data_IF_903438651158
#
_entry.id   IF_903438651158
#
_cell.length_a   1.000
_cell.length_b   1.000
_cell.length_c   1.000
_cell.angle_alpha   90.00
_cell.angle_beta   90.00
_cell.angle_gamma   90.00
#
_symmetry.space_group_name_H-M   'P 1'
#
loop_
_entity.id
_entity.type
_entity.pdbx_description
1 polymer ?
#
# COMPACT_ATOMS: atom_id res chain seq x y z
N UNK A 1 -0.55 -17.78 20.89
CA UNK A 1 -1.29 -18.09 19.64
C UNK A 1 -0.51 -17.19 18.51
N UNK A 2 -0.55 -15.84 18.93
CA UNK A 2 0.28 -14.73 17.82
C UNK A 2 0.96 -14.61 17.34
N UNK A 3 2.36 -15.92 17.81
CA UNK A 3 3.39 -15.81 17.24
C UNK A 3 3.38 -17.07 16.22
N UNK A 4 2.39 -17.92 16.34
CA UNK A 4 2.26 -18.79 15.34
C UNK A 4 1.49 -18.53 13.99
N UNK A 5 0.34 -17.52 14.08
CA UNK A 5 -0.35 -16.95 13.13
C UNK A 5 0.58 -15.46 12.25
N UNK A 6 1.61 -14.88 13.29
CA UNK A 6 2.38 -14.05 12.31
C UNK A 6 3.73 -14.79 11.54
N UNK A 7 3.68 -15.94 12.14
CA UNK A 7 4.89 -16.78 11.51
C UNK A 7 4.67 -17.35 10.35
N UNK A 8 3.10 -17.94 10.08
CA UNK A 8 1.96 -18.25 9.09
C UNK A 8 2.43 -16.66 7.65
N UNK A 9 2.12 -15.69 8.46
CA UNK A 9 1.49 -14.53 7.53
C UNK A 9 3.50 -14.39 6.97
N UNK A 10 4.30 -14.68 7.83
CA UNK A 10 5.40 -14.63 7.35
C UNK A 10 6.14 -15.15 5.75
N UNK A 11 5.53 -16.89 6.24
CA UNK A 11 5.57 -18.05 5.62
C UNK A 11 4.94 -17.83 3.96
N UNK A 12 3.39 -16.86 4.50
CA UNK A 12 3.08 -15.94 3.43
C UNK A 12 3.19 -14.92 2.08
N UNK A 13 3.86 -14.15 3.29
CA UNK A 13 4.45 -13.03 2.10
C UNK A 13 5.02 -13.54 1.00
N UNK A 14 4.92 -12.85 0.05
CA UNK A 14 5.63 -13.11 -1.11
C UNK A 14 6.72 -12.59 -0.87
N UNK A 15 8.00 -12.97 -1.63
CA UNK A 15 9.63 -12.65 -1.45
C UNK A 15 10.08 -11.49 -1.00
N UNK A 16 10.49 -11.15 -0.15
CA UNK A 16 10.70 -9.80 0.96
C UNK A 16 10.35 -10.04 2.48
N UNK A 17 10.93 -9.03 3.21
CA UNK A 17 10.80 -8.29 4.13
C UNK A 17 9.31 -7.66 4.31
N UNK A 18 8.42 -7.74 5.51
CA UNK A 18 7.51 -6.88 5.64
C UNK A 18 7.48 -6.67 7.05
N UNK A 19 7.06 -5.38 7.08
CA UNK A 19 6.64 -4.34 8.37
C UNK A 19 5.35 -4.12 8.49
N UNK A 20 5.05 -3.91 10.09
CA UNK A 20 3.42 -3.04 10.45
C UNK A 20 3.02 -1.96 11.45
N UNK A 21 3.53 -1.25 11.22
CA UNK A 21 3.44 -0.02 12.05
C UNK A 21 2.22 0.31 12.74
N UNK A 22 1.30 0.33 13.60
CA UNK A 22 -0.12 0.95 14.51
C UNK A 22 0.30 1.86 15.32
N UNK A 23 -0.57 3.36 15.00
CA UNK A 23 -0.64 4.36 15.59
C UNK A 23 -2.40 4.29 16.49
N UNK A 24 -1.61 5.44 17.70
CA UNK A 24 -3.26 5.54 18.30
C UNK A 24 -4.21 6.71 17.90
N UNK A 25 -3.38 7.24 16.74
CA UNK A 25 -4.06 7.79 15.65
C UNK A 25 -3.91 8.14 14.15
N UNK A 26 -4.09 8.65 13.50
CA UNK A 26 -4.00 9.63 11.81
C UNK A 26 -2.70 10.06 11.80
N UNK A 27 -1.45 9.99 11.03
CA UNK A 27 -0.80 10.84 10.74
C UNK A 27 -1.41 12.44 9.69
N UNK A 28 -1.02 13.34 10.64
CA UNK A 28 -1.04 14.42 10.34
C UNK A 28 -0.87 14.90 8.93
N UNK A 29 0.28 14.52 8.48
CA UNK A 29 0.62 14.69 6.99
C UNK A 29 1.12 12.94 6.67
N UNK A 30 0.27 12.43 5.61
CA UNK A 30 0.92 11.09 5.65
C UNK A 30 2.55 11.00 4.62
N UNK A 31 2.93 10.04 5.29
CA UNK A 31 4.20 9.71 5.54
C UNK A 31 5.03 11.45 5.64
N UNK A 32 4.50 12.43 5.74
CA UNK A 32 5.42 13.69 6.64
C UNK A 32 6.60 13.79 7.96
N UNK A 33 6.12 12.33 8.47
CA UNK A 33 7.29 12.25 9.16
C UNK A 33 8.55 11.91 8.98
N UNK A 34 8.74 11.02 7.41
CA UNK A 34 9.50 10.77 6.64
C UNK A 34 10.64 11.80 6.11
N UNK A 35 11.97 11.79 6.55
CA UNK A 35 12.79 12.88 6.04
C UNK A 35 12.92 12.58 3.97
N UNK A 36 13.39 13.56 3.49
CA UNK A 36 13.10 13.33 2.57
C UNK A 36 15.02 12.29 1.56
N UNK A 37 15.27 11.83 2.90
CA UNK A 37 16.91 10.57 2.59
C UNK A 37 15.99 9.44 3.19
N UNK A 38 15.10 9.67 3.61
CA UNK A 38 14.08 7.99 3.66
C UNK A 38 13.78 7.87 2.91
N UNK A 39 12.79 8.67 2.54
CA UNK A 39 11.78 8.33 1.07
C UNK A 39 12.54 8.12 -0.53
N UNK A 40 13.91 8.47 -0.34
CA UNK A 40 14.90 8.15 -1.46
C UNK A 40 15.31 6.82 -1.32
N UNK A 41 15.99 6.26 0.11
CA UNK A 41 15.91 5.06 0.60
C UNK A 41 14.94 4.17 0.17
N UNK A 42 13.70 4.07 0.53
CA UNK A 42 12.23 3.55 0.61
C UNK A 42 12.41 3.55 -1.46
N UNK A 43 12.21 4.40 -2.15
CA UNK A 43 12.23 4.25 -3.41
C UNK A 43 13.84 3.18 -4.33
N UNK A 44 14.65 3.52 -3.40
CA UNK A 44 15.69 2.98 -4.20
C UNK A 44 16.24 1.47 -3.67
N UNK A 45 15.93 1.13 -2.79
CA UNK A 45 15.44 -0.12 -2.05
C UNK A 45 14.35 -0.74 -2.47
N UNK A 46 13.37 -0.35 -3.41
CA UNK A 46 11.66 -1.16 -3.47
C UNK A 46 11.33 -1.04 -2.49
N UNK A 47 11.42 -0.12 -1.36
CA UNK A 47 10.50 -0.52 -0.43
C UNK A 47 9.12 0.00 -0.66
N UNK A 48 8.53 -0.56 -1.00
CA UNK A 48 6.65 0.02 -1.00
C UNK A 48 5.54 -0.20 0.20
N UNK A 49 4.49 0.58 0.25
CA UNK A 49 3.60 0.80 1.45
C UNK A 49 2.30 0.96 1.05
N UNK A 50 1.46 1.61 2.21
CA UNK A 50 0.50 2.33 2.00
C UNK A 50 0.14 2.99 3.65
N UNK A 51 -0.27 4.46 3.92
CA UNK A 51 -0.84 4.75 5.17
C UNK A 51 -2.30 4.19 5.13
N UNK A 52 -2.38 3.24 6.16
CA UNK A 52 -4.03 2.94 5.99
C UNK A 52 -4.74 3.33 7.27
N UNK A 53 -6.11 3.78 7.45
CA UNK A 53 -6.82 4.06 8.23
C UNK A 53 -8.04 2.78 8.00
N UNK A 54 -8.46 1.96 9.20
CA UNK A 54 -9.30 1.10 8.79
C UNK A 54 -10.40 1.71 10.01
N UNK A 55 -11.12 0.71 10.18
CA UNK A 55 -12.07 1.21 11.67
C UNK A 55 -11.39 0.89 12.98
N UNK A 56 -10.83 0.22 13.27
CA UNK A 56 -10.31 -0.45 14.27
C UNK A 56 -8.94 -0.22 14.66
N UNK A 57 -7.83 0.21 13.67
CA UNK A 57 -6.45 0.55 13.59
C UNK A 57 -6.28 1.75 12.37
N UNK A 58 -4.93 2.49 12.81
CA UNK A 58 -4.30 3.34 12.27
C UNK A 58 -3.06 3.12 12.17
N UNK A 59 -2.35 3.08 10.52
CA UNK A 59 -0.65 3.70 10.86
C UNK A 59 -0.37 3.20 9.20
N UNK A 60 0.57 2.33 9.33
CA UNK A 60 1.24 1.90 7.97
C UNK A 60 1.83 0.73 7.67
N UNK A 61 1.53 -0.30 6.44
CA UNK A 61 1.94 -1.31 6.02
C UNK A 61 2.99 -1.12 5.42
N UNK A 62 4.32 -1.77 4.92
CA UNK A 62 5.01 -1.86 4.27
C UNK A 62 5.91 -3.51 3.86
N UNK A 63 6.14 -3.07 2.92
CA UNK A 63 7.06 -4.33 2.17
C UNK A 63 8.19 -3.81 1.48
N UNK A 64 9.56 -4.52 1.63
CA UNK A 64 10.93 -4.44 1.22
C UNK A 64 11.02 -5.74 0.40
N UNK A 65 12.64 -5.70 -0.52
CA UNK A 65 12.85 -7.26 -0.87
C UNK A 65 13.39 -7.82 0.40
N UNK A 66 14.12 -9.06 -0.03
CA UNK A 66 14.53 -9.49 1.17
C UNK A 66 15.97 -9.08 1.60
N UNK A 67 16.13 -8.96 2.91
CA UNK A 67 17.00 -8.16 3.30
C UNK A 67 16.99 -6.77 3.48
N UNK A 68 16.02 -6.73 3.59
CA UNK A 68 15.64 -4.87 4.18
C UNK A 68 15.21 -4.70 4.98
N UNK A 69 14.79 -5.59 6.21
CA UNK A 69 14.67 -5.46 7.65
C UNK A 69 14.89 -4.54 8.27
N UNK A 70 16.58 -4.52 8.03
CA UNK A 70 17.44 -2.80 9.07
C UNK A 70 16.55 -1.66 8.06
N UNK A 71 16.46 -1.78 7.17
CA UNK A 71 16.02 -0.46 6.67
C UNK A 71 13.69 -0.54 7.58
N UNK A 72 13.67 -0.99 7.13
CA UNK A 72 11.98 -1.24 7.16
C UNK A 72 11.93 -0.87 8.88
N UNK A 73 12.88 -1.72 9.74
CA UNK A 73 13.15 -1.16 11.25
C UNK A 73 13.24 0.26 11.41
N UNK A 74 14.00 1.04 10.91
CA UNK A 74 14.48 2.57 10.82
C UNK A 74 13.21 3.41 10.50
N UNK A 75 12.65 2.87 9.71
CA UNK A 75 11.18 3.11 9.13
C UNK A 75 10.39 3.70 9.61
N UNK A 76 9.67 2.30 10.51
CA UNK A 76 9.38 2.17 11.23
C UNK A 76 9.45 2.86 12.49
N UNK A 77 10.23 3.19 13.20
CA UNK A 77 10.73 3.61 14.03
C UNK A 77 10.11 5.21 14.14
N UNK A 78 10.96 5.98 12.72
CA UNK A 78 10.54 7.01 12.60
C UNK A 78 8.86 7.51 12.20
N UNK A 79 8.43 6.33 11.46
CA UNK A 79 6.35 6.45 11.49
C UNK A 79 5.97 6.34 12.43
N UNK A 80 6.05 5.29 13.63
CA UNK A 80 5.92 5.56 15.11
C UNK A 80 5.72 7.13 15.84
N UNK A 81 6.96 7.51 15.61
CA UNK A 81 7.45 8.57 16.56
C UNK A 81 6.62 10.25 15.29
N UNK A 82 5.84 9.78 15.05
CA UNK A 82 5.10 10.82 13.86
C UNK A 82 4.08 11.69 14.82
N UNK A 83 3.63 13.05 14.25
CA UNK A 83 2.49 14.02 14.81
C UNK A 83 1.26 13.18 14.26
N UNK A 84 0.28 12.77 15.16
CA UNK A 84 -0.68 12.08 15.19
C UNK A 84 -1.78 13.15 15.63
N UNK A 85 -3.12 12.80 14.33
CA UNK A 85 -4.52 13.81 14.59
C UNK A 85 -5.34 13.05 14.62
N UNK A 86 -6.75 13.54 15.51
CA UNK A 86 -7.78 12.59 15.56
C UNK A 86 -8.81 12.60 14.34
N UNK A 87 -9.51 11.08 14.26
CA UNK A 87 -10.14 10.65 12.96
C UNK A 87 -11.31 11.55 13.05
N UNK A 88 -11.29 12.31 12.25
CA UNK A 88 -12.68 13.12 11.94
C UNK A 88 -12.85 13.21 10.50
N UNK A 89 -13.08 11.88 9.94
CA UNK A 89 -13.61 11.31 9.14
C UNK A 89 -15.29 11.52 9.34
N UNK A 90 -15.37 11.14 8.10
CA UNK A 90 -17.58 10.98 8.18
C UNK A 90 -17.69 9.37 8.95
N UNK A 91 -17.30 8.67 8.28
CA UNK A 91 -16.83 7.37 9.00
C UNK A 91 -17.05 6.67 10.32
N UNK A 92 -15.39 7.42 10.44
CA UNK A 92 -15.24 7.00 12.25
C UNK A 92 -16.51 7.95 13.18
N UNK A 93 -16.77 9.23 12.59
CA UNK A 93 -17.70 10.39 13.50
C UNK A 93 -19.20 8.95 13.35
N UNK A 94 -19.23 8.83 12.35
CA UNK A 94 -20.92 7.37 11.80
C UNK A 94 -20.73 6.27 12.57
N UNK A 95 -19.92 5.85 12.98
CA UNK A 95 -19.10 4.42 13.96
C UNK A 95 -18.81 5.00 14.90
N UNK A 96 -18.91 6.23 15.63
CA UNK A 96 -18.74 7.13 17.15
C UNK A 96 -17.14 6.35 17.20
N UNK A 97 -16.58 5.97 16.77
CA UNK A 97 -14.87 5.37 16.99
C UNK A 97 -14.19 6.25 17.99
N UNK A 98 -14.07 6.11 19.32
CA UNK A 98 -13.01 6.81 20.26
C UNK A 98 -11.89 6.32 19.41
N UNK A 99 -10.72 7.72 19.97
CA UNK A 99 -9.67 7.84 19.62
C UNK A 99 -9.07 7.75 21.20
N UNK A 100 -7.77 6.88 20.83
CA UNK A 100 -6.82 6.11 21.96
C UNK A 100 -5.75 7.10 22.97
N UNK A 101 -5.98 8.18 23.25
CA UNK A 101 -5.10 9.19 23.33
C UNK A 101 -3.82 8.59 24.17
N UNK A 102 -3.50 7.78 24.86
CA UNK A 102 -3.22 7.35 26.01
C UNK A 102 -2.49 5.92 25.05
N UNK A 103 -2.40 4.94 24.44
CA UNK A 103 -1.49 4.52 23.91
C UNK A 103 -0.28 4.67 23.58
N UNK A 104 0.61 3.40 23.39
CA UNK A 104 1.97 3.97 22.74
C UNK A 104 1.45 2.94 20.91
N UNK A 105 2.36 3.93 20.27
CA UNK A 105 2.68 3.25 18.99
C UNK A 105 3.34 1.90 18.94
N UNK A 106 3.03 0.71 18.22
CA UNK A 106 3.70 -0.38 18.30
C UNK A 106 4.09 -0.97 16.70
N UNK A 107 4.55 -1.47 16.38
CA UNK A 107 5.42 -1.82 15.14
C UNK A 107 5.77 -3.23 15.51
N UNK A 108 6.07 -3.59 14.32
CA UNK A 108 6.36 -5.04 14.33
C UNK A 108 7.28 -5.30 12.87
N UNK A 109 8.27 -5.87 12.57
CA UNK A 109 8.91 -6.23 11.56
C UNK A 109 9.00 -7.60 10.69
N UNK A 110 9.23 -7.96 9.96
CA UNK A 110 8.92 -9.73 9.64
C UNK A 110 10.23 -10.24 9.18
N UNK A 111 11.13 -9.96 9.83
CA UNK A 111 12.67 -10.74 9.06
C UNK A 111 13.09 -12.21 10.47
N UNK A 112 12.47 -12.84 10.89
CA UNK A 112 12.41 -14.32 10.98
C UNK A 112 12.34 -14.21 12.63
N UNK A 113 12.94 -13.35 13.11
CA UNK A 113 12.93 -13.19 14.85
C UNK A 113 12.21 -12.06 15.13
N UNK A 114 10.56 -12.26 14.76
CA UNK A 114 9.63 -11.40 15.45
C UNK A 114 9.43 -10.96 16.78
N UNK A 115 9.89 -10.00 17.07
CA UNK A 115 9.25 -9.41 18.32
C UNK A 115 8.25 -8.39 18.47
N UNK A 116 7.18 -8.63 19.27
CA UNK A 116 5.83 -8.31 19.03
C UNK A 116 5.91 -7.26 20.19
N UNK A 117 4.78 -6.00 19.94
CA UNK A 117 4.71 -5.56 21.02
C UNK A 117 3.79 -5.49 21.92
N UNK A 118 3.93 -5.18 23.20
CA UNK A 118 3.44 -5.49 24.46
C UNK A 118 1.94 -5.01 24.14
N UNK A 119 1.35 -4.11 23.52
CA UNK A 119 0.26 -3.66 23.54
C UNK A 119 0.12 -2.77 22.15
N UNK A 120 -0.80 -2.66 21.18
CA UNK A 120 -1.21 -2.59 20.28
C UNK A 120 -2.28 -1.47 20.16
N UNK A 121 -2.19 0.08 19.78
CA UNK A 121 -3.30 1.30 19.91
C UNK A 121 -4.55 0.75 18.73
N UNK A 122 -5.90 0.43 19.67
CA UNK A 122 -7.14 0.23 19.24
C UNK A 122 -8.19 0.67 19.37
N UNK A 123 -8.45 1.35 18.53
CA UNK A 123 -10.00 2.16 18.60
C UNK A 123 -11.32 1.33 18.79
N UNK A 124 -11.96 2.15 19.60
CA UNK A 124 -13.17 1.54 20.14
C UNK A 124 -14.09 2.24 19.16
N UNK A 125 -15.71 1.36 19.06
CA UNK A 125 -16.70 1.89 18.61
C UNK A 125 -17.98 1.62 19.50
N UNK A 126 -18.64 3.32 20.17
CA UNK A 126 -19.58 2.69 20.63
C UNK A 126 -21.09 2.52 19.99
N UNK A 127 -20.55 1.99 18.90
CA UNK A 127 -22.56 1.65 18.22
C UNK A 127 -22.17 -0.06 18.57
N UNK A 128 -20.95 -0.94 18.53
CA UNK A 128 -21.02 -2.24 18.73
C UNK A 128 -21.06 -2.57 19.89
N UNK A 129 -20.93 -1.40 21.48
CA UNK A 129 -20.97 -1.63 22.97
C UNK A 129 -22.22 -1.40 22.99
N UNK A 130 -23.11 -1.07 22.65
CA UNK A 130 -24.66 -0.51 22.75
C UNK A 130 -25.63 -2.40 22.68
N UNK A 131 -25.07 -3.31 22.06
CA UNK A 131 -25.47 -4.57 21.79
C UNK A 131 -26.27 -4.96 20.49
N UNK A 132 -26.92 -6.10 20.53
CA UNK A 132 -27.55 -6.35 19.37
C UNK A 132 -28.78 -5.99 18.54
N UNK A 133 -28.49 -4.70 17.53
CA UNK A 133 -29.86 -4.27 16.90
C UNK A 133 -29.72 -4.12 15.54
N UNK A 134 -30.51 -4.34 14.31
CA UNK A 134 -30.31 -4.10 13.45
C UNK A 134 -30.76 -2.57 12.76
N UNK A 135 -29.72 -2.03 12.68
CA UNK A 135 -29.70 -0.71 12.47
C UNK A 135 -29.62 -0.08 11.36
N UNK A 136 -30.90 0.61 11.06
CA UNK A 136 -30.65 1.31 9.63
C UNK A 136 -30.70 2.69 10.16
N UNK A 137 -29.46 3.60 9.44
CA UNK A 137 -29.33 4.83 9.63
C UNK A 137 -29.51 5.57 7.95
N UNK A 138 -30.59 6.24 8.11
CA UNK A 138 -31.28 7.20 6.61
C UNK A 138 -30.31 8.03 6.83
N UNK A 139 -29.47 8.52 6.09
CA UNK A 139 -28.58 10.00 5.75
C UNK A 139 -29.22 10.52 4.76
N UNK A 140 -29.14 11.89 4.11
CA UNK A 140 -29.30 12.45 2.79
C UNK A 140 -28.42 11.60 2.08
N UNK A 141 -28.76 11.49 0.54
CA UNK A 141 -28.44 10.64 -0.63
C UNK A 141 -27.07 11.54 -1.31
N UNK A 142 -26.00 11.20 -1.71
CA UNK A 142 -25.57 9.49 -2.15
C UNK A 142 -24.05 8.61 -1.46
N UNK A 143 -24.06 7.68 -2.04
CA UNK A 143 -23.24 6.23 -2.02
C UNK A 143 -23.91 5.76 -0.31
N UNK A 144 -24.35 4.51 -0.26
CA UNK A 144 -24.44 3.06 0.78
C UNK A 144 -23.61 3.12 1.18
N UNK A 145 -23.15 2.43 2.47
CA UNK A 145 -21.84 1.84 2.91
C UNK A 145 -23.11 0.67 3.99
N UNK A 146 -22.64 -0.99 3.68
CA UNK A 146 -23.53 -1.87 4.67
C UNK A 146 -22.55 -2.33 5.10
N UNK A 147 -22.59 -2.31 6.61
CA UNK A 147 -21.83 -2.92 7.63
C UNK A 147 -22.09 -4.24 7.83
N UNK A 148 -21.49 -5.19 8.12
CA UNK A 148 -22.24 -6.71 8.40
C UNK A 148 -21.57 -7.27 9.74
N UNK A 149 -21.67 -7.23 10.85
CA UNK A 149 -21.20 -8.59 11.50
C UNK A 149 -21.69 -9.74 11.64
N UNK A 150 -20.92 -10.70 12.23
CA UNK A 150 -21.14 -12.05 12.11
C UNK A 150 -20.28 -13.19 12.75
N UNK A 151 -20.46 -14.38 13.42
CA UNK A 151 -19.68 -15.66 13.52
C UNK A 151 -18.79 -15.96 12.44
N UNK A 152 -18.30 -15.55 11.85
CA UNK A 152 -17.66 -16.48 10.43
C UNK A 152 -16.06 -16.92 10.56
N UNK A 153 -16.41 -17.99 9.62
CA UNK A 153 -15.06 -19.17 9.83
C UNK A 153 -14.45 -18.72 8.69
N UNK A 154 -13.67 -17.99 7.96
CA UNK A 154 -12.92 -18.15 6.76
C UNK A 154 -12.21 -16.50 6.89
N UNK A 155 -10.98 -16.40 5.55
CA UNK A 155 -9.95 -15.35 5.86
C UNK A 155 -11.27 -14.22 4.66
N UNK A 156 -11.42 -13.36 4.57
CA UNK A 156 -12.63 -12.75 3.83
C UNK A 156 -11.28 -11.25 3.56
N UNK A 157 -9.75 -11.50 3.95
CA UNK A 157 -9.10 -10.60 3.43
C UNK A 157 -9.03 -10.03 1.69
N UNK A 158 -9.31 -10.93 1.43
CA UNK A 158 -8.74 -10.26 -0.22
C UNK A 158 -9.13 -9.45 -0.79
N UNK A 159 -10.21 -8.50 -0.41
CA UNK A 159 -11.29 -7.47 -0.95
C UNK A 159 -11.01 -6.64 -0.84
N UNK A 160 -9.96 -6.28 0.22
CA UNK A 160 -10.07 -4.96 1.15
C UNK A 160 -9.87 -3.80 0.18
N UNK A 161 -10.12 -3.94 -1.26
CA UNK A 161 -10.42 -2.30 -2.02
C UNK A 161 -11.12 -2.51 -3.38
N UNK A 162 -12.07 -1.15 -3.50
CA UNK A 162 -13.56 -0.82 -4.08
C UNK A 162 -14.31 -1.15 -3.31
N UNK A 163 -14.53 -1.22 -2.17
CA UNK A 163 -15.91 -1.08 -1.79
C UNK A 163 -16.55 -2.70 -1.58
N UNK A 164 -16.04 -3.42 -1.25
CA UNK A 164 -15.87 -4.85 -0.50
C UNK A 164 -15.05 -5.18 0.64
N UNK A 165 -14.95 -5.24 1.78
CA UNK A 165 -13.71 -5.60 2.61
C UNK A 165 -14.33 -5.81 3.46
N UNK A 166 -13.20 -6.60 4.50
CA UNK A 166 -13.39 -6.93 6.17
C UNK A 166 -12.74 -6.31 6.59
N UNK A 167 -12.87 -6.00 8.25
CA UNK A 167 -11.87 -5.42 9.36
C UNK A 167 -12.59 -5.89 10.85
N UNK A 168 -11.63 -5.60 11.54
CA UNK A 168 -12.04 -5.75 12.79
C UNK A 168 -12.34 -4.25 13.82
N UNK A 169 -13.50 -4.67 14.05
CA UNK A 169 -13.86 -3.41 14.80
C UNK A 169 -13.63 -3.82 16.81
N UNK A 170 -13.21 -2.51 17.35
CA UNK A 170 -12.76 -3.18 19.07
C UNK A 170 -14.15 -2.65 19.52
N UNK A 171 -14.82 -3.52 20.61
CA UNK A 171 -16.15 -2.98 21.05
C UNK A 171 -15.32 -2.90 22.78
N UNK A 172 -14.16 -2.46 23.06
CA UNK A 172 -13.82 -1.80 24.42
C UNK A 172 -13.88 -3.54 25.15
N UNK A 173 -14.53 -4.68 25.54
CA UNK A 173 -14.39 -5.83 25.39
C UNK A 173 -14.32 -6.73 24.53
N UNK A 174 -14.32 -6.97 23.65
CA UNK A 174 -14.05 -7.91 22.18
C UNK A 174 -13.78 -7.58 20.86
N UNK A 175 -13.52 -8.22 20.07
CA UNK A 175 -13.32 -7.57 18.32
C UNK A 175 -14.51 -8.20 17.90
N UNK A 176 -14.98 -7.54 16.83
CA UNK A 176 -15.98 -8.27 16.14
C UNK A 176 -15.50 -7.93 14.60
N UNK A 177 -15.57 -8.91 14.09
CA UNK A 177 -15.24 -9.40 12.78
C UNK A 177 -16.57 -8.66 11.64
N UNK A 178 -16.22 -7.50 10.56
CA UNK A 178 -17.64 -7.04 9.67
C UNK A 178 -16.97 -6.86 8.23
N UNK A 179 -17.88 -7.50 7.52
CA UNK A 179 -17.85 -7.14 6.01
C UNK A 179 -18.08 -5.88 5.67
N UNK A 180 -17.47 -4.99 5.45
CA UNK A 180 -18.24 -3.51 4.96
C UNK A 180 -18.11 -3.64 3.42
N UNK A 181 -19.15 -3.07 3.01
CA UNK A 181 -19.10 -2.60 1.27
C UNK A 181 -19.71 -1.45 1.09
N UNK A 182 -19.42 -0.92 0.21
CA UNK A 182 -19.64 0.45 -0.25
C UNK A 182 -20.31 0.95 -1.36
N UNK A 183 -20.80 1.73 -1.90
CA UNK A 183 -21.73 2.15 -3.66
C UNK A 183 -22.98 1.05 -3.62
N UNK A 184 -23.66 0.53 -3.38
CA UNK A 184 -24.79 -0.53 -3.69
C UNK A 184 -26.19 0.23 -3.12
N UNK A 185 -26.53 -0.02 -4.60
CA UNK A 185 -28.10 0.96 -4.63
C UNK A 185 -28.62 -0.82 -4.69
N UNK A 186 -29.76 -1.30 -3.66
CA UNK A 186 -30.51 -2.45 -3.35
C UNK A 186 -30.88 -2.72 -1.84
N UNK A 187 -31.28 -3.71 -1.77
CA UNK A 187 -32.43 -3.90 -0.62
C UNK A 187 -31.32 -5.01 0.56
N UNK A 188 -31.43 -4.71 1.64
CA UNK A 188 -30.29 -5.90 2.87
C UNK A 188 -30.08 -7.61 2.14
N UNK A 189 -31.25 -8.02 0.83
CA UNK A 189 -31.23 -9.53 0.84
C UNK A 189 -30.18 -9.43 -0.43
N UNK A 190 -29.75 -7.96 -1.27
CA UNK A 190 -29.00 -8.06 -2.24
C UNK A 190 -27.48 -8.70 -1.89
N UNK A 191 -27.09 -8.33 -0.51
CA UNK A 191 -26.09 -8.79 0.26
C UNK A 191 -25.50 -9.84 0.49
N UNK A 192 -26.60 -11.06 0.47
CA UNK A 192 -25.70 -12.27 -0.42
C UNK A 192 -25.39 -12.32 -1.69
N UNK A 193 -25.47 -11.67 -2.52
CA UNK A 193 -24.46 -11.89 -3.89
C UNK A 193 -24.06 -11.24 -3.93
N UNK A 194 -23.17 -10.69 -2.88
CA UNK A 194 -22.08 -9.83 -2.95
C UNK A 194 -21.03 -10.25 -2.22
N UNK A 195 -21.19 -11.51 -1.88
CA UNK A 195 -19.83 -11.98 -1.19
C UNK A 195 -18.97 -12.62 -2.41
N UNK A 196 -19.38 -12.50 -3.49
CA UNK A 196 -18.52 -13.41 -4.62
C UNK A 196 -18.38 -12.26 -5.54
N UNK A 197 -18.54 -10.90 -5.72
CA UNK A 197 -18.18 -10.13 -6.39
C UNK A 197 -17.24 -9.05 -6.47
N UNK A 198 -15.63 -9.83 -6.46
CA UNK A 198 -14.39 -8.83 -6.16
C UNK A 198 -13.88 -8.37 -7.23
N UNK A 199 -13.48 -7.60 -8.29
CA UNK A 199 -12.95 -7.09 -9.17
C UNK A 199 -11.59 -7.46 -9.23
N UNK A 200 -11.20 -7.92 -10.35
CA UNK A 200 -9.48 -8.44 -10.47
C UNK A 200 -8.62 -7.34 -9.88
N UNK A 201 -8.70 -6.25 -9.28
CA UNK A 201 -7.54 -5.27 -8.61
C UNK A 201 -7.82 -5.57 -7.22
N UNK A 202 -9.01 -6.21 -6.90
CA UNK A 202 -8.90 -6.36 -5.49
C UNK A 202 -8.65 -7.20 -5.26
N UNK A 203 -8.60 -8.51 -5.54
CA UNK A 203 -7.99 -9.72 -5.55
C UNK A 203 -6.14 -9.84 -6.12
N UNK A 204 -6.17 -9.14 -6.89
CA UNK A 204 -4.53 -8.49 -6.30
C UNK A 204 -3.84 -7.79 -5.37
N UNK A 205 -4.71 -6.85 -5.15
CA UNK A 205 -3.96 -5.74 -3.88
C UNK A 205 -4.06 -6.82 -3.10
N UNK A 206 -5.32 -7.76 -2.67
CA UNK A 206 -5.52 -8.86 -1.86
C UNK A 206 -4.08 -9.92 -1.39
N UNK A 207 -4.12 -10.44 -2.82
CA UNK A 207 -2.82 -11.30 -2.78
C UNK A 207 -1.67 -10.73 -2.43
N UNK A 208 -1.35 -9.83 -2.81
CA UNK A 208 -0.21 -8.94 -1.95
C UNK A 208 0.29 -8.62 -0.93
N UNK A 209 -0.97 -8.07 -0.61
CA UNK A 209 -1.65 -7.14 0.90
C UNK A 209 -2.19 -7.70 2.00
N UNK A 210 -3.23 -8.38 1.76
CA UNK A 210 -4.24 -9.02 2.88
C UNK A 210 -3.22 -9.70 4.14
N UNK A 211 -1.81 -10.88 3.90
CA UNK A 211 -1.13 -11.36 4.67
C UNK A 211 -0.73 -10.23 5.80
N UNK A 212 -0.57 -9.22 5.60
CA UNK A 212 -0.23 -8.14 6.28
C UNK A 212 -1.02 -7.10 7.43
N UNK A 213 -2.03 -7.46 6.42
CA UNK A 213 -3.45 -6.18 6.89
C UNK A 213 -3.85 -8.19 7.99
N UNK A 214 -3.89 -8.99 7.63
CA UNK A 214 -4.51 -10.11 8.58
C UNK A 214 -3.53 -10.46 9.83
N UNK A 215 -2.33 -10.16 9.70
CA UNK A 215 -1.32 -9.75 10.71
C UNK A 215 -2.10 -8.90 12.07
N UNK A 216 -2.16 -7.60 11.12
CA UNK A 216 -2.81 -6.47 11.93
C UNK A 216 -4.49 -6.69 12.46
N UNK A 217 -5.02 -6.98 11.85
CA UNK A 217 -6.14 -7.32 12.55
C UNK A 217 -6.09 -8.35 13.59
N UNK A 218 -5.21 -9.68 13.16
CA UNK A 218 -4.98 -10.60 14.35
C UNK A 218 -4.14 -9.82 16.00
N UNK A 219 -3.42 -8.77 15.40
CA UNK A 219 -3.30 -8.29 16.62
C UNK A 219 -4.24 -7.28 17.08
N UNK A 220 -4.89 -6.62 16.84
CA UNK A 220 -6.26 -5.98 17.50
C UNK A 220 -7.25 -7.55 17.96
N UNK A 221 -7.31 -8.55 17.23
CA UNK A 221 -7.68 -9.34 17.76
C UNK A 221 -7.36 -9.79 19.58
N UNK A 222 -6.08 -10.52 18.96
CA UNK A 222 -5.33 -10.67 20.55
C UNK A 222 -5.30 -9.36 21.93
N UNK A 223 -5.00 -8.47 20.91
CA UNK A 223 -5.42 -7.32 22.30
C UNK A 223 -6.88 -7.65 23.66
N UNK A 224 -7.62 -8.14 22.74
CA UNK A 224 -9.40 -8.28 22.95
C UNK A 224 -9.42 -9.60 23.73
N UNK A 225 -8.44 -10.14 24.13
CA UNK A 225 -8.36 -11.92 24.62
C UNK A 225 -9.10 -12.79 23.91
N UNK A 226 -8.70 -12.31 22.30
CA UNK A 226 -9.20 -13.56 21.45
C UNK A 226 -10.95 -14.06 21.39
N UNK A 227 -11.77 -12.92 22.15
CA UNK A 227 -13.33 -13.50 22.22
C UNK A 227 -13.69 -13.08 20.54
N UNK A 228 -13.44 -13.28 19.68
CA UNK A 228 -14.83 -13.06 18.62
C UNK A 228 -16.36 -13.69 18.90
N UNK A 229 -17.27 -12.80 19.51
CA UNK A 229 -18.27 -13.25 19.73
C UNK A 229 -19.04 -13.76 18.14
N UNK A 230 -19.75 -14.51 18.16
CA UNK A 230 -20.65 -14.61 17.28
C UNK A 230 -22.30 -13.75 17.17
N UNK A 231 -22.17 -12.53 16.96
CA UNK A 231 -23.15 -11.55 17.13
C UNK A 231 -22.95 -11.43 16.04
N UNK A 232 -24.70 -11.34 15.43
CA UNK A 232 -24.97 -10.82 13.72
C UNK A 232 -25.19 -9.51 14.11
N UNK A 233 -24.64 -8.70 13.71
CA UNK A 233 -24.80 -6.81 13.86
C UNK A 233 -25.22 -7.05 12.48
N UNK A 234 -26.20 -6.78 11.93
CA UNK A 234 -26.30 -5.61 10.81
C UNK A 234 -26.34 -4.36 10.59
N UNK A 235 -25.43 -3.80 10.59
CA UNK A 235 -25.56 -1.86 10.51
C UNK A 235 -25.46 -1.56 9.07
N UNK A 236 -27.03 -1.03 8.31
CA UNK A 236 -27.19 -0.43 7.20
C UNK A 236 -27.20 1.16 7.22
N UNK A 237 -26.23 1.96 6.43
CA UNK A 237 -26.26 3.77 6.57
C UNK A 237 -26.45 3.78 5.15
N UNK A 238 -27.19 3.94 4.87
CA UNK A 238 -27.65 4.98 3.80
C UNK A 238 -27.34 6.05 3.66
N UNK A 239 -26.80 6.75 2.41
CA UNK A 239 -26.01 7.98 2.23
C UNK A 239 -25.40 9.21 2.83
N UNK A 240 -25.23 9.81 2.50
CA UNK A 240 -23.45 10.33 3.06
C UNK A 240 -24.17 11.91 3.42
N UNK A 241 -24.73 12.82 2.72
CA UNK A 241 -24.97 14.21 2.99
C UNK A 241 -24.23 14.40 1.49
N UNK A 242 -24.30 13.95 0.52
CA UNK A 242 -23.20 14.60 -0.59
C UNK A 242 -22.02 14.48 -0.87
N UNK A 243 -21.02 13.78 0.63
CA UNK A 243 -19.94 13.91 1.20
C UNK A 243 -19.25 12.19 0.73
N UNK A 244 -17.81 11.96 -0.12
CA UNK A 244 -17.66 10.44 -0.11
C UNK A 244 -17.39 10.00 1.76
N UNK A 245 -17.86 8.76 1.55
CA UNK A 245 -17.77 8.50 3.06
C UNK A 245 -17.00 7.36 2.08
N UNK A 246 -15.56 7.33 3.04
CA UNK A 246 -14.54 6.15 2.07
C UNK A 246 -14.16 5.16 3.98
N UNK A 247 -14.69 4.10 4.22
CA UNK A 247 -14.84 3.53 5.29
C UNK A 247 -13.02 2.83 5.64
N UNK A 248 -12.24 2.75 4.40
CA UNK A 248 -10.75 3.02 4.31
C UNK A 248 -10.38 4.36 3.82
N UNK A 249 -9.06 4.06 4.16
CA UNK A 249 -8.10 5.09 3.42
C UNK A 249 -6.97 4.42 3.52
N UNK A 250 -6.61 4.41 2.18
CA UNK A 250 -5.30 4.06 2.10
C UNK A 250 -4.37 4.89 0.73
N UNK A 251 -3.17 5.69 1.63
CA UNK A 251 -1.88 6.17 0.72
C UNK A 251 -0.90 5.65 0.07
N UNK A 252 -0.80 5.59 -0.88
CA UNK A 252 0.22 4.61 -1.23
C UNK A 252 1.65 5.33 -0.58
N UNK A 253 2.51 4.44 -0.42
CA UNK A 253 4.14 5.15 -0.16
C UNK A 253 4.71 6.80 -1.36
N UNK A 254 5.49 7.50 -1.38
CA UNK A 254 5.18 8.67 -1.94
C UNK A 254 6.19 7.92 -3.10
N UNK A 255 5.65 8.59 -4.36
CA UNK A 255 6.62 8.22 -5.88
C UNK A 255 7.80 8.59 -5.37
N UNK A 256 9.12 8.00 -6.26
CA UNK A 256 10.11 8.77 -6.67
C UNK A 256 10.60 10.02 -6.65
N UNK A 257 11.16 11.14 -5.86
CA UNK A 257 11.24 12.39 -5.92
C UNK A 257 11.77 12.78 -7.14
N UNK A 258 11.75 13.93 -7.97
CA UNK A 258 11.99 14.42 -8.83
C UNK A 258 13.48 14.67 -9.33
N UNK A 259 13.72 14.77 -8.46
CA UNK A 259 15.62 15.06 -7.98
C UNK A 259 15.71 13.74 -7.26
N UNK A 260 17.31 13.22 -7.16
CA UNK A 260 17.82 12.33 -5.98
C UNK A 260 18.57 13.93 -5.32
N UNK A 261 18.37 14.29 -3.82
CA UNK A 261 18.38 14.78 -2.95
C UNK A 261 20.35 14.86 -2.55
N UNK A 262 20.44 12.99 -2.32
CA UNK A 262 21.66 12.68 -1.75
C UNK A 262 22.00 11.30 -2.88
N UNK A 263 23.02 10.88 -2.43
CA UNK A 263 23.63 9.52 -2.77
C UNK A 263 22.98 8.28 -1.58
N UNK A 264 22.34 7.02 -2.27
CA UNK A 264 21.78 6.06 -1.40
C UNK A 264 23.14 4.73 -1.33
N UNK A 265 23.45 4.42 0.12
CA UNK A 265 24.78 3.41 -0.04
C UNK A 265 24.17 2.04 -0.37
N UNK A 266 25.02 1.16 -1.31
CA UNK A 266 24.57 0.01 -1.48
C UNK A 266 24.14 -1.21 -0.10
N UNK A 267 22.70 -1.65 -0.01
CA UNK A 267 22.76 -2.62 1.26
C UNK A 267 23.66 -4.09 0.71
N UNK A 268 24.15 -4.37 1.81
CA UNK A 268 24.41 -5.73 1.42
C UNK A 268 24.13 -6.98 1.75
N UNK A 269 23.61 -7.67 0.70
CA UNK A 269 22.73 -8.92 0.83
C UNK A 269 20.92 -8.60 0.24
N UNK A 270 20.72 -7.52 0.19
CA UNK A 270 19.51 -6.62 -0.55
C UNK A 270 19.21 -7.54 -1.92
N UNK A 271 18.46 -8.34 -2.18
CA UNK A 271 17.79 -8.71 -3.75
C UNK A 271 16.90 -8.34 -4.19
N UNK A 272 17.66 -7.35 -5.15
CA UNK A 272 16.81 -6.60 -6.16
C UNK A 272 15.76 -7.57 -6.50
N UNK A 273 14.36 -7.46 -5.67
CA UNK A 273 13.20 -8.28 -6.25
C UNK A 273 12.76 -7.88 -7.90
N UNK A 274 12.42 -8.63 -8.08
CA UNK A 274 11.54 -8.12 -9.64
C UNK A 274 11.13 -7.15 -9.51
N UNK A 275 10.76 -6.17 -10.62
CA UNK A 275 9.62 -5.42 -10.50
C UNK A 275 8.36 -5.73 -10.57
N UNK A 276 7.54 -6.29 -9.65
CA UNK A 276 6.79 -6.98 -9.60
C UNK A 276 5.69 -6.51 -9.82
N UNK A 277 5.01 -6.82 -10.93
CA UNK A 277 3.57 -5.95 -11.16
C UNK A 277 2.94 -7.08 -11.98
N UNK A 278 1.85 -7.53 -11.82
CA UNK A 278 0.99 -8.55 -12.88
C UNK A 278 0.37 -7.20 -13.42
N UNK A 279 -0.45 -7.10 -14.79
CA UNK A 279 -1.24 -6.29 -15.23
C UNK A 279 -2.46 -5.85 -14.60
N UNK A 280 -2.41 -4.91 -14.10
CA UNK A 280 -3.44 -3.70 -13.36
C UNK A 280 -4.36 -3.77 -14.12
N UNK A 281 -5.66 -3.66 -13.95
CA UNK A 281 -6.86 -3.06 -14.70
C UNK A 281 -6.71 -1.98 -14.36
N UNK A 282 -6.92 -1.02 -15.46
CA UNK A 282 -7.00 0.37 -15.36
C UNK A 282 -5.36 0.75 -15.88
N UNK A 283 -4.57 0.34 -15.69
CA UNK A 283 -3.35 0.62 -16.04
C UNK A 283 -2.82 0.32 -17.87
N UNK A 284 -1.93 1.78 -17.91
CA UNK A 284 -1.51 1.73 -19.42
C UNK A 284 -0.01 1.36 -19.44
N UNK A 285 0.49 0.17 -20.05
CA UNK A 285 1.68 -0.10 -20.22
C UNK A 285 2.22 0.15 -21.54
N UNK A 286 3.40 1.12 -21.63
CA UNK A 286 4.40 1.28 -22.70
C UNK A 286 5.59 0.65 -23.28
N UNK A 287 5.58 -0.72 -23.32
CA UNK A 287 6.58 -1.36 -24.09
C UNK A 287 8.01 -0.55 -24.52
N UNK A 288 8.93 0.20 -24.36
CA UNK A 288 10.33 0.13 -24.58
C UNK A 288 10.70 -0.59 -25.77
N UNK A 289 11.03 0.23 -27.26
CA UNK A 289 11.33 -0.37 -28.35
C UNK A 289 12.79 -1.24 -28.21
N UNK A 290 13.45 -0.92 -27.62
CA UNK A 290 14.69 -1.97 -27.50
C UNK A 290 15.10 -2.83 -26.06
N UNK A 291 15.74 -3.38 -25.98
CA UNK A 291 16.19 -4.88 -25.30
C UNK A 291 17.80 -4.20 -24.68
N UNK A 292 18.03 -4.43 -23.06
CA UNK A 292 19.13 -4.38 -22.37
C UNK A 292 19.69 -5.47 -22.69
N UNK A 293 19.29 -6.56 -23.37
CA UNK A 293 20.39 -7.72 -22.84
C UNK A 293 20.67 -8.77 -21.58
N UNK A 294 20.17 -8.07 -20.84
CA UNK A 294 20.07 -8.53 -19.29
C UNK A 294 19.05 -8.18 -18.62
N UNK A 295 18.16 -9.06 -17.62
CA UNK A 295 17.49 -8.61 -16.56
C UNK A 295 18.26 -7.42 -15.64
N UNK A 296 19.40 -7.52 -15.21
CA UNK A 296 19.87 -6.34 -14.22
C UNK A 296 20.31 -4.81 -14.82
N UNK A 297 20.34 -4.98 -16.35
CA UNK A 297 20.66 -3.85 -16.73
C UNK A 297 18.88 -3.49 -17.45
N UNK A 298 18.03 -4.16 -17.72
CA UNK A 298 16.74 -4.17 -17.94
C UNK A 298 16.06 -3.08 -16.57
N UNK A 299 16.62 -3.68 -15.27
CA UNK A 299 15.89 -3.44 -13.63
C UNK A 299 16.40 -1.53 -13.90
N UNK A 300 17.83 -1.70 -13.79
CA UNK A 300 18.34 -0.18 -14.01
C UNK A 300 18.07 0.60 -15.21
N UNK A 301 17.67 0.67 -16.37
CA UNK A 301 17.32 1.22 -17.41
C UNK A 301 15.63 1.38 -16.57
N UNK A 302 14.52 0.99 -16.38
CA UNK A 302 13.87 0.84 -15.80
C UNK A 302 13.56 1.73 -14.67
N UNK A 303 14.28 1.72 -13.62
CA UNK A 303 14.26 2.13 -12.51
C UNK A 303 14.39 4.34 -13.12
N UNK A 304 15.89 4.20 -14.19
CA UNK A 304 16.17 5.61 -15.07
C UNK A 304 14.92 6.12 -15.26
N UNK A 305 14.07 5.33 -16.20
CA UNK A 305 12.98 5.84 -17.49
C UNK A 305 12.11 6.32 -16.19
N UNK A 306 11.70 5.29 -15.48
CA UNK A 306 10.33 5.07 -14.51
C UNK A 306 10.82 7.14 -13.42
N UNK A 307 11.68 7.54 -13.14
CA UNK A 307 11.72 8.12 -12.52
C UNK A 307 12.46 9.65 -12.99
N UNK A 308 12.57 9.69 -14.36
CA UNK A 308 12.84 10.69 -15.61
C UNK A 308 11.69 10.77 -16.26
N UNK A 309 10.58 9.64 -15.87
CA UNK A 309 8.96 10.14 -16.55
C UNK A 309 8.31 10.99 -15.15
N UNK A 310 8.51 10.21 -13.86
CA UNK A 310 7.63 11.16 -12.81
C UNK A 310 8.36 12.50 -12.74
N UNK A 311 9.97 12.75 -13.34
CA UNK A 311 10.33 14.41 -13.44
C UNK A 311 9.77 15.16 -14.54
N UNK A 312 9.39 14.83 -15.32
CA UNK A 312 8.80 15.58 -16.17
C UNK A 312 7.62 16.00 -17.26
N UNK A 313 6.11 15.35 -16.41
CA UNK A 313 5.35 15.67 -17.19
C UNK A 313 3.94 14.75 -16.25
N UNK A 314 3.60 14.15 -15.09
CA UNK A 314 2.64 13.40 -14.40
C UNK A 314 2.23 14.45 -14.31
N UNK A 315 0.66 13.80 -14.30
CA UNK A 315 -0.14 15.01 -13.48
C UNK A 315 -0.23 14.87 -12.20
N UNK A 316 -1.40 15.42 -11.52
CA UNK A 316 -1.07 15.31 -9.66
C UNK A 316 -2.06 13.81 -9.79
N UNK A 317 -1.56 13.23 -8.83
CA UNK A 317 -2.67 11.85 -8.39
C UNK A 317 -1.80 10.51 -9.76
N UNK A 318 -1.02 11.04 -10.68
CA UNK A 318 -0.29 10.01 -11.51
C UNK A 318 0.67 9.38 -11.04
N UNK A 319 0.94 7.96 -11.55
CA UNK A 319 2.00 7.08 -11.06
C UNK A 319 2.80 6.66 -12.19
N UNK A 320 4.06 6.62 -12.49
CA UNK A 320 5.10 5.89 -13.40
C UNK A 320 5.57 4.78 -12.53
N UNK A 321 5.82 3.64 -12.98
CA UNK A 321 6.33 2.53 -12.75
C UNK A 321 7.09 1.74 -13.85
N UNK A 322 8.74 1.18 -13.25
CA UNK A 322 9.46 1.23 -14.54
C UNK A 322 9.24 -0.60 -14.31
N UNK A 323 8.72 -1.32 -15.29
CA UNK A 323 8.67 -3.28 -15.50
C UNK A 323 9.75 -3.54 -16.39
N UNK A 324 10.65 -4.46 -16.07
CA UNK A 324 11.38 -5.32 -16.97
C UNK A 324 10.71 -7.15 -16.64
N UNK A 325 11.62 -7.52 -17.75
CA UNK A 325 11.58 -8.99 -18.23
C UNK A 325 12.99 -9.49 -17.86
N UNK A 326 13.01 -10.67 -17.63
CA UNK A 326 14.48 -11.34 -17.68
C UNK A 326 15.22 -11.38 -18.64
N UNK A 327 14.47 -11.35 -20.13
CA UNK A 327 15.05 -11.44 -21.49
C UNK A 327 15.11 -10.18 -21.68
N UNK A 328 15.13 -9.18 -21.07
CA UNK A 328 15.98 -7.69 -20.81
C UNK A 328 14.81 -6.57 -21.67
N UNK A 329 13.50 -6.75 -21.81
CA UNK A 329 12.61 -5.97 -22.13
C UNK A 329 12.45 -5.16 -21.30
N UNK A 330 12.12 -3.85 -21.58
CA UNK A 330 11.41 -2.59 -20.48
C UNK A 330 10.44 -2.25 -20.78
N UNK A 331 9.45 -1.77 -19.39
CA UNK A 331 8.18 -1.13 -20.10
C UNK A 331 8.09 -0.13 -18.85
N UNK A 332 7.11 1.03 -19.67
CA UNK A 332 6.79 1.45 -18.39
C UNK A 332 5.49 1.63 -17.90
N UNK A 333 4.57 1.82 -16.69
CA UNK A 333 3.50 1.20 -16.66
C UNK A 333 2.51 2.34 -16.14
N UNK A 334 1.49 2.79 -16.15
CA UNK A 334 0.62 4.14 -16.20
C UNK A 334 -0.36 3.74 -15.59
N UNK A 335 -0.14 4.44 -13.80
CA UNK A 335 -1.78 4.32 -13.32
C UNK A 335 -2.16 5.33 -12.44
N UNK A 336 -2.94 5.44 -11.39
CA UNK A 336 -3.37 6.71 -10.50
C UNK A 336 -4.90 8.02 -11.18
N UNK A 337 -4.59 7.94 -12.64
CA UNK A 337 -5.85 8.56 -13.44
C UNK A 337 -5.90 7.45 -14.74
N UNK A 338 -6.96 8.78 -15.13
CA UNK A 338 -7.31 7.71 -16.56
C UNK A 338 -6.60 8.19 -17.42
N UNK A 339 -6.37 7.02 -18.33
CA UNK A 339 -4.97 7.03 -18.80
C UNK A 339 -5.67 6.66 -20.77
N UNK A 340 -5.53 7.18 -21.76
CA UNK A 340 -5.32 6.77 -23.43
C UNK A 340 -4.01 6.45 -23.42
N UNK A 341 -3.74 5.56 -24.57
CA UNK A 341 -2.51 4.64 -24.66
C UNK A 341 -1.62 5.97 -25.48
N UNK A 342 -2.08 7.13 -26.09
CA UNK A 342 -2.09 8.24 -26.83
C UNK A 342 -1.10 8.90 -25.76
N UNK A 343 -1.58 9.22 -24.67
CA UNK A 343 -1.40 10.34 -23.73
C UNK A 343 -0.16 9.74 -23.51
N UNK A 344 0.15 8.65 -22.67
CA UNK A 344 0.96 7.86 -21.95
C UNK A 344 2.26 8.11 -23.34
N UNK A 345 1.88 7.49 -24.39
CA UNK A 345 2.57 7.73 -25.37
C UNK A 345 3.39 9.25 -25.22
N UNK A 346 2.56 10.01 -25.52
CA UNK A 346 2.95 11.49 -25.44
C UNK A 346 3.90 11.78 -24.64
N UNK A 347 3.60 11.25 -23.50
CA UNK A 347 4.25 11.52 -21.95
C UNK A 347 5.57 10.90 -21.86
N UNK A 348 5.92 9.81 -22.07
CA UNK A 348 7.04 8.96 -22.98
C UNK A 348 7.76 9.82 -23.12
N UNK A 349 7.04 10.09 -24.50
CA UNK A 349 8.00 10.50 -25.74
C UNK A 349 8.80 11.74 -25.57
N UNK A 350 8.05 12.54 -24.45
CA UNK A 350 8.41 13.83 -24.38
C UNK A 350 9.33 14.37 -23.51
N UNK A 351 9.05 13.08 -22.27
CA UNK A 351 10.00 13.26 -21.25
C UNK A 351 11.33 12.15 -21.82
N UNK A 352 11.42 11.30 -22.58
CA UNK A 352 12.50 10.11 -23.21
C UNK A 352 13.52 11.25 -24.10
N UNK A 353 12.85 12.17 -25.40
CA UNK A 353 13.62 12.51 -26.02
C UNK A 353 14.50 13.76 -25.54
N UNK A 354 14.41 14.26 -24.39
CA UNK A 354 16.15 15.20 -23.85
C UNK A 354 17.10 14.19 -23.54
N UNK A 355 16.84 13.07 -22.59
CA UNK A 355 17.45 12.02 -21.93
C UNK A 355 18.63 11.57 -22.78
N UNK A 356 18.41 11.14 -24.38
CA UNK A 356 19.17 10.50 -24.91
C UNK A 356 20.52 11.94 -25.37
N UNK A 357 20.14 13.22 -25.72
CA UNK A 357 20.81 14.24 -25.39
C UNK A 357 21.69 14.94 -24.11
N UNK A 358 21.41 14.26 -22.93
CA UNK A 358 22.21 14.48 -21.37
C UNK A 358 21.75 13.26 -20.64
N UNK A 359 23.66 13.28 -20.66
CA UNK A 359 23.83 12.01 -19.70
C UNK A 359 23.13 12.29 -18.02
N UNK A 360 22.36 11.40 -17.60
CA UNK A 360 21.86 11.38 -15.74
C UNK A 360 22.82 11.90 -14.63
N UNK A 361 22.38 12.31 -14.11
CA UNK A 361 23.34 12.71 -13.00
C UNK A 361 24.04 11.62 -12.32
N UNK A 362 25.25 11.60 -11.74
CA UNK A 362 25.48 10.52 -11.20
C UNK A 362 24.99 9.41 -9.87
N UNK A 363 24.35 10.30 -8.85
CA UNK A 363 23.12 9.86 -7.97
C UNK A 363 22.37 9.52 -8.58
N UNK A 364 21.48 9.71 -9.31
CA UNK A 364 20.42 9.35 -9.99
C UNK A 364 21.02 8.06 -10.94
N UNK A 365 22.07 7.61 -11.44
CA UNK A 365 22.73 6.51 -11.97
C UNK A 365 22.94 5.14 -10.94
N UNK A 366 23.53 5.90 -9.59
CA UNK A 366 23.70 4.78 -8.38
C UNK A 366 22.78 4.31 -8.19
N UNK A 367 21.52 5.46 -7.49
CA UNK A 367 20.16 5.21 -6.56
C UNK A 367 19.61 4.06 -8.01
N UNK A 368 19.73 4.20 -9.39
CA UNK A 368 18.90 2.85 -9.95
C UNK A 368 20.00 1.68 -10.12
N UNK A 369 21.10 1.87 -10.06
CA UNK A 369 22.23 1.02 -9.68
C UNK A 369 21.69 -0.33 -8.57
N UNK A 370 21.54 0.64 -7.57
CA UNK A 370 21.32 0.01 -6.43
C UNK A 370 19.82 -0.74 -6.66
N UNK A 371 18.93 -0.28 -6.91
CA UNK A 371 17.63 -0.52 -7.43
C UNK A 371 17.92 -2.07 -7.97
N UNK A 372 19.03 -2.07 -9.01
CA UNK A 372 18.58 -3.14 -9.81
C UNK A 372 19.72 -4.10 -9.32
N UNK A 373 20.46 -4.51 -8.35
CA UNK A 373 21.22 -4.78 -7.74
C UNK A 373 22.85 -4.90 -8.27
N UNK A 374 23.12 -3.85 -9.39
CA UNK A 374 24.51 -3.78 -9.98
C UNK A 374 25.30 -2.59 -9.25
N UNK A 375 26.30 -3.76 -8.50
CA UNK A 375 27.61 -2.43 -7.94
C UNK A 375 28.04 -1.70 -8.33
N UNK A 376 28.19 -1.49 -9.93
CA UNK A 376 29.27 -0.40 -10.87
C UNK A 376 28.10 -0.64 -12.06
N UNK A 377 27.68 1.02 -12.34
CA UNK A 377 27.38 1.21 -13.84
C UNK A 377 28.33 2.83 -14.09
N UNK A 378 28.67 2.60 -15.37
CA UNK A 378 29.35 3.86 -15.93
C UNK A 378 28.40 5.18 -16.42
N UNK A 379 28.82 6.04 -16.56
CA UNK A 379 27.88 7.27 -17.40
C UNK A 379 27.80 6.78 -19.01
N UNK A 380 28.53 6.35 -19.37
CA UNK A 380 28.85 5.88 -21.17
C UNK A 380 28.07 4.50 -21.14
N UNK A 381 28.15 3.53 -20.62
CA UNK A 381 27.47 2.29 -20.78
C UNK A 381 26.08 2.57 -20.10
N UNK A 382 25.45 3.58 -19.53
CA UNK A 382 24.20 4.18 -19.13
C UNK A 382 23.26 4.88 -20.32
N UNK A 383 24.52 5.63 -20.99
CA UNK A 383 23.85 6.29 -21.96
C UNK A 383 23.46 5.56 -23.39
N UNK A 384 24.25 4.30 -23.17
CA UNK A 384 24.62 3.45 -24.12
C UNK A 384 23.24 2.64 -24.11
N UNK A 385 22.91 2.23 -22.85
CA UNK A 385 21.55 1.62 -22.54
C UNK A 385 20.83 2.11 -22.64
N UNK A 386 20.37 3.40 -21.98
CA UNK A 386 19.26 4.13 -22.59
C UNK A 386 19.22 4.08 -23.97
N UNK A 387 19.93 4.68 -24.65
CA UNK A 387 20.02 4.51 -26.04
C UNK A 387 19.30 3.41 -27.04
N UNK A 388 19.65 2.16 -26.54
CA UNK A 388 19.24 0.96 -26.83
C UNK A 388 18.27 0.80 -26.67
N UNK A 389 17.83 0.86 -25.55
CA UNK A 389 15.89 0.24 -24.63
C UNK A 389 15.44 1.42 -25.29
N UNK A 390 15.70 3.05 -25.11
CA UNK A 390 14.28 4.08 -26.02
C UNK A 390 14.73 3.81 -27.57
N UNK A 391 15.13 3.02 -28.04
CA UNK A 391 15.57 2.68 -29.87
C UNK A 391 15.92 3.57 -30.47
N UNK A 392 17.15 4.29 -30.02
CA UNK A 392 18.19 4.99 -30.89
C UNK A 392 19.03 4.58 -31.58
N UNK A 393 19.73 3.07 -31.01
CA UNK A 393 20.77 2.55 -31.61
C UNK A 393 20.07 1.35 -31.95
#
# INVERSE_FOLDING_TARGET
MISLLLLLVAVQLPSGDGAIVMLPGIPADPWGSLSQDQKEEMWTYGIEGYQTVMSGWAGYILRGPDGSAAVLQSLCETLAADSLVPDSSLWARTLQLVWNAGDEPGFVVFDGETVLPSSVPVRTSRWFEAGPDTLMLSLPIENTVMLWGGGFSGDFHQAAWRGIGTELIHTGSHAVPVIVSSSLQGSPEDIIELEYISSDMDLWWGSSWAPLLSAADSMVQAETGGVSLPVNSLIWIRGTGGQKMSPWIFVPSPPPPVKAEHMVEPLAGLIAGPSFMPELPESVEIEMPGNAGSHARAACAAALLERITARMALPEGAMCRGVCTADGRVSLVFTGVEWTQSDAEAIVRKALTPIIFTSPESELINNAAVRAGIPVMDQRETVELLASVAGFI
#
